data_IF_023900985219
#
_entry.id   IF_023900985219
#
_cell.length_a   1.000
_cell.length_b   1.000
_cell.length_c   1.000
_cell.angle_alpha   90.00
_cell.angle_beta   90.00
_cell.angle_gamma   90.00
#
_symmetry.space_group_name_H-M   'P 1'
#
loop_
_entity.id
_entity.type
_entity.pdbx_description
1 polymer ?
#
# COMPACT_ATOMS: atom_id res chain seq x y z
N UNK A 1 0.68 -3.72 16.90
CA UNK A 1 1.40 -3.08 15.57
C UNK A 1 0.76 -2.93 14.18
N UNK A 2 0.13 -1.51 14.47
CA UNK A 2 -0.68 -0.96 13.50
C UNK A 2 0.11 -0.24 12.61
N UNK A 3 -0.51 -0.50 11.20
CA UNK A 3 0.19 -0.32 10.00
C UNK A 3 -0.76 0.37 9.08
N UNK A 4 -0.66 1.80 8.81
CA UNK A 4 -0.96 2.59 7.42
C UNK A 4 -0.82 2.39 6.16
N UNK A 5 -2.03 1.42 5.16
CA UNK A 5 -1.54 1.52 4.40
C UNK A 5 -2.27 2.46 3.11
N UNK A 6 -1.38 3.17 2.08
CA UNK A 6 -1.86 3.69 1.08
C UNK A 6 -1.58 3.48 -0.20
N UNK A 7 -2.08 3.74 -0.94
CA UNK A 7 -1.54 3.67 -2.94
C UNK A 7 -2.12 4.12 -3.46
N UNK A 8 -1.55 4.34 -4.50
CA UNK A 8 -2.23 5.11 -5.93
C UNK A 8 -2.42 6.57 -5.37
N UNK A 9 -1.64 7.29 -4.37
CA UNK A 9 -1.71 8.71 -4.14
C UNK A 9 -1.25 9.56 -5.43
N UNK A 10 -0.69 9.35 -6.39
CA UNK A 10 -0.64 9.97 -7.75
C UNK A 10 0.34 11.49 -7.53
N UNK A 11 1.21 11.47 -6.82
CA UNK A 11 1.63 12.42 -6.26
C UNK A 11 0.72 13.78 -6.18
N UNK A 12 0.43 13.03 -5.46
CA UNK A 12 -1.58 14.13 -4.32
C UNK A 12 -0.60 14.53 -3.58
N UNK A 13 0.02 15.61 -3.39
CA UNK A 13 0.94 16.79 -2.38
C UNK A 13 -0.37 16.56 -0.88
N UNK A 14 -1.55 17.11 -1.57
CA UNK A 14 -1.96 16.94 -0.21
C UNK A 14 -2.86 15.26 0.35
N UNK A 15 -2.57 15.11 -0.07
CA UNK A 15 -2.44 13.33 0.70
C UNK A 15 -1.20 13.49 0.68
N UNK A 16 0.22 13.06 0.38
CA UNK A 16 1.41 13.15 1.26
C UNK A 16 1.59 13.82 2.30
N UNK A 17 1.31 14.84 2.42
CA UNK A 17 1.10 15.79 3.61
C UNK A 17 0.41 15.54 4.56
N UNK A 18 -0.54 14.94 4.28
CA UNK A 18 -1.86 14.34 5.58
C UNK A 18 -1.19 12.91 5.49
N UNK A 19 -0.52 11.91 4.93
CA UNK A 19 0.03 10.96 4.99
C UNK A 19 1.59 11.42 6.30
N UNK A 20 2.33 12.21 6.20
CA UNK A 20 3.17 12.83 7.08
C UNK A 20 2.57 12.85 8.28
N UNK A 21 1.82 13.72 8.34
CA UNK A 21 0.76 14.07 9.43
C UNK A 21 0.05 13.06 10.70
N UNK A 22 -0.01 11.86 9.77
CA UNK A 22 -0.99 10.62 10.20
C UNK A 22 0.45 9.50 11.09
N UNK A 23 1.45 9.82 10.18
CA UNK A 23 2.22 8.58 10.16
C UNK A 23 2.96 8.33 11.59
N UNK A 24 3.09 9.36 12.47
CA UNK A 24 3.53 8.97 13.78
C UNK A 24 1.96 8.59 14.94
N UNK A 25 1.25 7.84 14.69
CA UNK A 25 0.43 7.75 14.97
C UNK A 25 0.33 5.73 14.90
N UNK A 26 0.61 5.44 13.73
CA UNK A 26 1.07 4.17 13.61
C UNK A 26 2.51 3.30 13.67
N UNK A 27 2.58 2.22 13.84
CA UNK A 27 3.95 1.75 14.02
C UNK A 27 4.98 1.40 12.39
N UNK A 28 4.19 1.55 11.47
CA UNK A 28 4.32 1.30 10.05
C UNK A 28 3.50 1.78 8.88
N UNK A 29 4.17 2.44 8.34
CA UNK A 29 3.56 3.02 6.73
C UNK A 29 4.13 2.54 5.37
N UNK A 30 3.07 1.45 4.73
CA UNK A 30 2.77 1.04 3.73
C UNK A 30 2.42 1.57 2.51
N UNK A 31 3.63 1.83 1.36
CA UNK A 31 2.91 2.16 0.26
C UNK A 31 2.86 1.61 -0.50
N UNK A 32 1.70 1.04 -0.95
CA UNK A 32 1.95 0.07 -1.92
C UNK A 32 1.49 0.32 -3.62
N UNK A 33 2.69 1.09 -3.84
CA UNK A 33 2.75 1.69 -5.12
C UNK A 33 2.03 2.75 -5.39
N UNK A 34 2.52 3.27 -6.81
CA UNK A 34 2.41 4.32 -7.44
C UNK A 34 2.33 5.59 -6.92
N UNK A 35 3.67 5.75 -6.46
CA UNK A 35 3.81 6.86 -5.37
C UNK A 35 3.57 8.23 -6.61
N UNK A 36 4.31 8.16 -7.51
CA UNK A 36 4.25 8.62 -8.99
C UNK A 36 2.65 8.92 -9.61
N UNK A 37 3.05 10.17 -10.84
CA UNK A 37 1.92 9.79 -11.78
C UNK A 37 2.37 10.30 -12.97
N UNK A 38 2.56 9.20 -13.62
CA UNK A 38 2.83 9.52 -14.96
C UNK A 38 1.97 10.75 -16.24
N UNK A 39 1.09 10.38 -15.46
CA UNK A 39 -0.24 11.59 -16.47
C UNK A 39 -0.19 12.69 -15.77
N UNK A 40 0.96 13.19 -14.63
CA UNK A 40 0.87 14.56 -14.23
C UNK A 40 1.52 15.56 -14.90
N UNK A 41 1.69 16.99 -15.03
CA UNK A 41 2.43 18.08 -15.97
C UNK A 41 3.40 17.85 -15.35
N UNK A 42 3.91 17.60 -14.18
CA UNK A 42 4.97 17.97 -13.53
C UNK A 42 6.00 16.79 -13.61
N UNK A 43 7.25 17.29 -14.63
CA UNK A 43 8.65 16.48 -14.86
C UNK A 43 8.71 14.98 -13.97
N UNK A 44 8.44 14.23 -14.54
CA UNK A 44 8.76 12.88 -13.81
C UNK A 44 9.95 12.82 -12.67
N UNK A 45 10.84 13.57 -13.23
CA UNK A 45 12.49 13.10 -12.02
C UNK A 45 11.72 14.34 -10.84
N UNK A 46 11.14 15.72 -11.53
CA UNK A 46 10.69 16.82 -10.48
C UNK A 46 10.10 15.90 -9.73
N UNK A 47 8.89 15.43 -9.30
CA UNK A 47 8.80 14.21 -8.71
C UNK A 47 8.80 13.21 -7.69
N UNK A 48 10.10 12.66 -8.32
CA UNK A 48 10.34 11.72 -7.62
C UNK A 48 11.88 12.65 -6.29
N UNK A 49 11.93 13.75 -6.93
CA UNK A 49 12.43 14.67 -5.94
C UNK A 49 11.78 15.18 -4.81
N UNK A 50 10.65 14.72 -4.93
CA UNK A 50 9.55 15.94 -4.00
C UNK A 50 9.24 14.55 -3.19
N UNK A 51 8.69 13.31 -3.86
CA UNK A 51 8.61 12.05 -3.13
C UNK A 51 9.35 11.15 -2.01
N UNK A 52 10.43 11.73 -2.56
CA UNK A 52 11.70 10.93 -1.41
C UNK A 52 12.09 12.18 -0.30
N UNK A 53 11.74 13.14 -0.59
CA UNK A 53 11.18 14.65 0.69
C UNK A 53 10.42 13.98 1.30
N UNK A 54 9.25 13.45 1.08
CA UNK A 54 7.95 13.44 1.81
C UNK A 54 8.68 11.56 2.36
N UNK A 55 8.98 10.68 1.57
CA UNK A 55 9.84 9.91 2.24
C UNK A 55 10.32 9.94 3.90
N UNK A 56 11.40 10.49 3.21
CA UNK A 56 12.49 11.24 4.12
C UNK A 56 11.86 11.57 5.43
N UNK A 57 10.97 12.27 5.08
CA UNK A 57 9.73 13.03 6.62
C UNK A 57 9.00 11.95 7.27
N UNK A 58 8.67 10.49 6.67
CA UNK A 58 8.16 9.49 7.06
C UNK A 58 8.82 8.81 7.52
N UNK A 59 10.35 8.32 7.00
CA UNK A 59 10.90 7.44 7.99
C UNK A 59 11.81 8.07 9.09
N UNK A 60 11.59 9.92 9.32
CA UNK A 60 12.21 10.24 10.54
C UNK A 60 10.99 10.18 12.01
N UNK A 61 9.78 10.02 11.11
CA UNK A 61 8.62 9.21 12.44
C UNK A 61 8.01 7.85 12.68
N UNK A 62 8.59 6.81 11.67
CA UNK A 62 8.20 5.82 11.78
C UNK A 62 8.66 4.76 10.81
N UNK A 63 8.71 3.21 10.65
CA UNK A 63 9.11 2.91 9.91
C UNK A 63 8.47 3.56 8.38
N UNK A 64 8.93 2.43 7.51
CA UNK A 64 8.02 2.89 5.89
C UNK A 64 8.36 1.75 5.35
N UNK A 65 7.76 1.08 4.83
CA UNK A 65 7.95 0.04 3.05
C UNK A 65 7.30 0.70 1.86
N UNK A 66 7.99 1.02 0.92
CA UNK A 66 7.75 1.47 -0.13
C UNK A 66 7.84 0.00 -1.72
N UNK A 67 6.64 -0.09 -2.19
CA UNK A 67 6.41 -1.00 -2.84
C UNK A 67 6.47 -0.46 -3.99
N UNK A 68 7.03 -0.25 -5.77
CA UNK A 68 6.39 0.18 -6.74
C UNK A 68 5.06 0.14 -7.35
N UNK A 69 4.78 0.42 -7.76
CA UNK A 69 3.61 0.42 -9.04
C UNK A 69 3.86 0.76 -10.30
N UNK A 70 2.92 0.76 -11.17
CA UNK A 70 3.62 0.85 -12.78
C UNK A 70 3.64 2.68 -13.37
N UNK A 71 3.20 3.23 -12.24
CA UNK A 71 3.56 4.87 -12.33
C UNK A 71 5.14 4.86 -11.87
N UNK A 72 5.74 4.50 -11.22
CA UNK A 72 7.29 4.69 -10.87
C UNK A 72 8.22 3.90 -11.51
N UNK A 73 7.57 3.99 -12.79
CA UNK A 73 9.49 3.15 -13.18
C UNK A 73 9.78 3.97 -14.08
N UNK A 74 11.01 4.58 -13.69
CA UNK A 74 11.59 5.55 -14.36
C UNK A 74 13.09 5.01 -15.32
N UNK A 75 13.43 4.08 -15.23
CA UNK A 75 14.05 3.39 -16.36
C UNK A 75 13.67 2.00 -16.99
N UNK A 76 14.74 1.44 -18.39
CA UNK A 76 14.48 0.73 -18.58
C UNK A 76 15.99 -0.24 -18.44
N UNK A 77 15.96 -1.16 -17.84
CA UNK A 77 17.26 -2.28 -17.64
C UNK A 77 17.76 -2.79 -18.72
N UNK A 78 18.96 -3.49 -18.65
CA UNK A 78 20.06 -3.65 -20.12
C UNK A 78 19.24 -4.58 -20.76
N UNK A 79 18.04 -5.62 -19.79
CA UNK A 79 17.38 -6.26 -20.83
C UNK A 79 15.78 -5.59 -21.44
N UNK A 80 15.83 -4.28 -21.20
CA UNK A 80 14.89 -3.68 -21.83
C UNK A 80 13.41 -3.60 -20.85
N UNK A 81 13.56 -4.54 -19.88
CA UNK A 81 12.11 -4.36 -18.62
C UNK A 81 12.05 -2.97 -18.23
N UNK A 82 11.04 -2.34 -18.25
CA UNK A 82 10.79 -1.09 -17.42
C UNK A 82 11.20 -1.50 -15.58
N UNK A 83 11.65 -0.92 -14.43
CA UNK A 83 12.13 -1.08 -13.60
C UNK A 83 12.16 0.38 -12.84
N UNK A 84 11.76 0.15 -11.76
CA UNK A 84 11.90 1.37 -10.73
C UNK A 84 13.47 1.81 -10.23
N UNK A 85 14.12 2.28 -10.84
CA UNK A 85 15.18 2.79 -10.16
C UNK A 85 15.62 3.19 -8.87
N UNK A 86 14.77 4.53 -8.82
CA UNK A 86 14.77 5.12 -7.76
C UNK A 86 14.26 4.53 -6.39
N UNK A 87 13.61 3.67 -6.17
CA UNK A 87 12.88 3.12 -5.39
C UNK A 87 14.21 2.39 -4.74
N UNK A 88 15.05 1.90 -5.65
CA UNK A 88 16.16 1.21 -5.00
C UNK A 88 17.17 2.12 -3.88
N UNK A 89 16.93 3.69 -4.26
CA UNK A 89 17.52 4.41 -3.87
C UNK A 89 17.19 5.05 -2.18
N UNK A 90 15.94 4.50 -1.93
CA UNK A 90 14.73 4.83 -0.55
C UNK A 90 15.78 3.95 0.62
N UNK A 91 16.82 3.04 0.47
CA UNK A 91 17.18 2.05 0.86
C UNK A 91 18.00 3.14 1.97
N UNK A 92 18.85 3.82 1.77
CA UNK A 92 19.67 4.79 1.91
C UNK A 92 18.86 5.53 3.38
N UNK A 93 17.35 6.17 2.95
CA UNK A 93 16.73 6.59 3.94
C UNK A 93 16.17 5.57 5.36
N UNK A 94 16.74 4.24 4.78
CA UNK A 94 16.09 2.78 6.52
C UNK A 94 14.65 2.64 5.48
N UNK A 95 14.01 2.95 4.47
CA UNK A 95 13.39 2.51 4.01
C UNK A 95 13.19 0.99 3.19
N UNK A 96 12.14 0.02 3.72
CA UNK A 96 12.20 -1.20 2.87
C UNK A 96 11.63 -1.02 1.92
N UNK A 97 12.19 -1.46 0.78
CA UNK A 97 11.44 -1.42 -0.65
C UNK A 97 11.66 -2.71 -1.23
N UNK A 98 11.22 -2.49 -2.79
CA UNK A 98 11.12 -3.60 -4.12
C UNK A 98 12.53 -4.56 -3.69
N UNK A 99 12.08 -5.61 -3.64
CA UNK A 99 12.88 -7.30 -3.39
C UNK A 99 13.29 -7.38 -2.10
N UNK A 100 12.85 -6.75 -1.00
CA UNK A 100 13.15 -6.81 1.01
C UNK A 100 12.28 -7.93 0.98
N UNK A 101 12.59 -8.61 2.27
CA UNK A 101 11.91 -9.37 3.23
C UNK A 101 12.93 -8.80 4.52
N UNK A 102 11.91 -8.56 5.60
CA UNK A 102 11.85 -7.96 6.71
C UNK A 102 11.10 -8.58 7.72
N UNK A 103 11.58 -8.72 8.65
CA UNK A 103 10.65 -9.12 10.36
C UNK A 103 10.11 -7.60 10.89
N UNK A 104 9.05 -7.18 11.23
CA UNK A 104 8.71 -6.74 11.81
C UNK A 104 7.53 -7.00 13.06
N UNK A 105 8.27 -7.07 14.73
CA UNK A 105 7.13 -7.74 15.37
C UNK A 105 7.25 -9.07 15.08
N UNK A 106 5.99 -10.19 15.00
CA UNK A 106 5.56 -11.04 14.33
C UNK A 106 5.69 -11.35 13.22
N UNK A 107 5.62 -10.47 12.85
CA UNK A 107 5.29 -10.44 11.13
C UNK A 107 6.12 -10.20 9.71
N UNK A 108 6.22 -11.18 8.94
CA UNK A 108 7.42 -10.87 7.79
C UNK A 108 6.96 -10.67 7.10
N UNK A 109 7.34 -9.14 6.49
CA UNK A 109 7.25 -8.44 4.79
C UNK A 109 7.87 -8.62 4.27
N UNK A 110 7.39 -8.89 2.97
CA UNK A 110 7.96 -9.11 1.69
C UNK A 110 7.68 -8.38 0.45
N UNK A 111 7.88 -7.59 -0.03
CA UNK A 111 7.93 -6.10 -0.79
C UNK A 111 8.15 -6.69 -2.33
N UNK A 112 7.14 -6.95 -3.27
CA UNK A 112 7.60 -7.47 -4.51
C UNK A 112 7.14 -6.07 -5.19
N UNK A 113 8.24 -6.03 -6.20
CA UNK A 113 8.17 -5.21 -7.27
C UNK A 113 6.89 -5.00 -8.34
N UNK A 114 6.83 -4.03 -8.89
CA UNK A 114 6.38 -3.94 -9.70
C UNK A 114 6.69 -4.81 -11.26
N UNK A 115 6.25 -5.67 -12.05
CA UNK A 115 7.13 -6.29 -12.71
C UNK A 115 6.63 -5.83 -14.52
N UNK A 116 7.82 -5.50 -15.53
CA UNK A 116 6.96 -5.63 -16.56
C UNK A 116 7.40 -6.48 -17.61
N UNK A 117 8.22 -7.68 -17.18
CA UNK A 117 8.41 -8.37 -18.19
C UNK A 117 9.34 -10.08 -17.12
N UNK A 118 9.35 -10.87 -17.62
CA UNK A 118 9.56 -12.27 -17.36
C UNK A 118 10.92 -12.21 -16.29
N UNK A 119 11.45 -10.99 -16.32
CA UNK A 119 13.01 -11.68 -15.61
C UNK A 119 13.08 -10.63 -13.99
N UNK A 120 11.98 -9.36 -13.68
CA UNK A 120 11.86 -8.97 -12.64
C UNK A 120 11.13 -10.51 -12.23
N UNK A 121 9.40 -10.92 -13.09
CA UNK A 121 8.82 -12.11 -12.60
C UNK A 121 9.59 -12.87 -11.87
N UNK A 122 10.63 -13.74 -12.53
CA UNK A 122 11.86 -14.49 -12.23
C UNK A 122 12.14 -13.91 -10.55
N UNK A 123 12.58 -13.12 -10.90
CA UNK A 123 13.29 -12.41 -9.16
C UNK A 123 12.40 -12.54 -8.07
N UNK A 124 11.01 -12.27 -8.65
CA UNK A 124 9.72 -11.91 -7.48
C UNK A 124 9.95 -13.40 -7.19
N UNK A 125 9.36 -14.29 -8.04
CA UNK A 125 9.55 -15.80 -7.30
C UNK A 125 10.39 -16.22 -6.53
N UNK A 126 12.08 -16.24 -7.01
CA UNK A 126 13.38 -16.33 -6.02
C UNK A 126 12.88 -15.96 -4.84
N UNK A 127 12.72 -14.31 -4.73
CA UNK A 127 12.77 -13.77 -3.46
C UNK A 127 11.35 -14.58 -2.72
N UNK A 128 10.46 -15.13 -3.29
CA UNK A 128 9.19 -15.77 -2.35
C UNK A 128 9.53 -17.03 -1.99
N UNK A 129 10.69 -17.90 -2.81
CA UNK A 129 11.15 -19.41 -2.43
C UNK A 129 11.73 -18.51 -1.52
N UNK A 130 12.92 -17.84 -1.59
CA UNK A 130 13.94 -17.68 -0.53
C UNK A 130 12.75 -17.38 0.91
N UNK A 131 12.11 -16.46 1.01
CA UNK A 131 11.16 -15.72 2.24
C UNK A 131 10.28 -16.98 2.82
N UNK A 132 10.08 -18.30 2.07
CA UNK A 132 9.09 -19.15 2.22
C UNK A 132 10.16 -20.01 2.97
N UNK A 133 11.38 -19.82 2.95
CA UNK A 133 12.35 -21.17 3.82
C UNK A 133 12.41 -20.39 5.18
N UNK A 134 12.02 -19.33 5.74
CA UNK A 134 12.36 -18.64 6.95
C UNK A 134 10.80 -18.29 7.42
N UNK A 135 9.85 -18.84 6.55
CA UNK A 135 8.08 -17.87 6.68
C UNK A 135 7.92 -17.62 8.16
N UNK A 136 7.42 -16.82 8.51
CA UNK A 136 6.88 -16.48 10.33
C UNK A 136 5.59 -17.06 9.69
N UNK A 137 4.41 -16.96 11.49
CA UNK A 137 3.19 -17.29 10.90
C UNK A 137 2.14 -16.21 10.03
N UNK A 138 2.70 -15.17 10.27
CA UNK A 138 2.18 -13.59 9.79
C UNK A 138 3.06 -13.79 8.20
N UNK A 139 2.82 -13.94 7.25
CA UNK A 139 3.72 -13.19 6.04
C UNK A 139 3.09 -12.70 5.10
N UNK A 140 3.36 -11.34 5.38
CA UNK A 140 2.21 -10.29 4.48
C UNK A 140 3.36 -9.76 3.26
N UNK A 141 3.10 -9.65 1.78
CA UNK A 141 2.93 -8.94 0.94
C UNK A 141 2.59 -8.01 0.63
N UNK A 142 3.79 -7.05 -0.09
CA UNK A 142 3.32 -5.34 -0.41
C UNK A 142 3.21 -5.56 -2.14
N UNK A 143 2.33 -5.90 -2.94
CA UNK A 143 2.57 -6.09 -4.20
C UNK A 143 1.29 -5.15 -5.13
N UNK A 144 1.86 -4.22 -5.51
CA UNK A 144 0.99 -2.94 -6.48
C UNK A 144 -0.27 -3.72 -6.93
N UNK A 145 0.16 -4.79 -7.66
CA UNK A 145 -1.45 -5.55 -8.53
C UNK A 145 -2.01 -6.38 -7.77
N UNK A 146 -3.51 -5.94 -7.53
CA UNK A 146 -4.44 -6.94 -6.67
C UNK A 146 -4.06 -8.25 -7.89
N UNK A 147 -4.72 -9.61 -7.33
CA UNK A 147 -4.48 -10.92 -7.95
C UNK A 147 -5.92 -10.71 -8.87
N UNK A 148 -6.05 -11.22 -9.86
CA UNK A 148 -6.76 -11.37 -10.80
C UNK A 148 -7.96 -12.46 -10.41
N UNK A 149 -9.20 -12.09 -11.18
CA UNK A 149 -10.48 -12.83 -10.78
C UNK A 149 -11.39 -12.54 -9.40
N UNK A 150 -10.38 -11.46 -8.62
CA UNK A 150 -10.64 -11.28 -7.05
C UNK A 150 -11.78 -9.52 -7.16
N UNK A 151 -12.77 -9.76 -6.43
CA UNK A 151 -13.56 -8.23 -6.51
C UNK A 151 -12.47 -7.06 -6.12
N UNK A 152 -11.24 -7.35 -5.82
CA UNK A 152 -10.08 -6.49 -5.48
C UNK A 152 -9.53 -5.91 -6.98
N UNK A 153 -9.83 -6.47 -7.59
CA UNK A 153 -9.33 -6.52 -9.17
C UNK A 153 -10.35 -5.62 -9.90
N UNK A 154 -11.66 -5.93 -10.03
CA UNK A 154 -12.86 -5.53 -10.64
C UNK A 154 -13.03 -4.23 -10.91
N UNK A 155 -12.91 -4.01 -11.97
CA UNK A 155 -13.23 -2.66 -12.81
C UNK A 155 -14.66 -2.33 -13.57
N UNK A 156 -15.23 -3.14 -13.38
CA UNK A 156 -16.87 -2.77 -13.75
C UNK A 156 -17.39 -3.40 -14.96
N UNK A 157 -16.27 -3.99 -15.48
CA UNK A 157 -16.53 -4.92 -16.75
C UNK A 157 -15.93 -6.18 -16.62
N UNK A 158 -14.70 -5.95 -16.60
CA UNK A 158 -13.44 -7.49 -16.41
C UNK A 158 -12.95 -7.17 -15.41
N UNK A 159 -11.76 -7.79 -14.68
CA UNK A 159 -10.83 -8.32 -14.09
C UNK A 159 -9.62 -6.73 -14.52
N UNK A 160 -9.13 -6.63 -13.95
CA UNK A 160 -7.60 -6.06 -14.44
C UNK A 160 -6.33 -5.94 -13.29
N UNK A 161 -6.46 -7.54 -12.66
CA UNK A 161 -5.69 -8.40 -11.70
C UNK A 161 -4.57 -8.90 -12.26
N UNK A 162 -3.24 -9.64 -11.63
CA UNK A 162 -2.20 -10.08 -11.75
C UNK A 162 -2.73 -11.23 -12.01
N UNK A 163 -2.29 -12.27 -12.94
CA UNK A 163 -3.01 -13.92 -13.09
C UNK A 163 -1.46 -14.90 -12.55
N UNK A 164 -0.31 -14.29 -12.20
CA UNK A 164 1.09 -15.07 -11.63
C UNK A 164 0.80 -14.37 -10.38
N UNK A 165 0.42 -13.18 -9.62
CA UNK A 165 0.40 -13.37 -8.35
C UNK A 165 -0.91 -14.57 -7.96
N UNK A 166 -1.83 -14.52 -8.70
CA UNK A 166 -2.86 -15.38 -7.99
C UNK A 166 -2.27 -16.92 -7.63
N UNK A 167 -1.13 -17.40 -9.05
CA UNK A 167 -0.26 -18.40 -9.17
C UNK A 167 0.39 -18.37 -7.78
N UNK A 168 1.06 -17.94 -7.41
CA UNK A 168 1.88 -17.65 -6.41
C UNK A 168 1.24 -17.44 -4.63
N UNK A 169 -0.25 -17.00 -4.66
CA UNK A 169 -0.78 -16.96 -3.46
C UNK A 169 -1.20 -18.57 -3.39
N UNK A 170 -1.86 -19.28 -4.08
CA UNK A 170 -1.98 -21.01 -3.92
C UNK A 170 -0.65 -21.52 -3.52
N UNK A 171 0.75 -20.90 -4.32
CA UNK A 171 1.93 -21.77 -3.99
C UNK A 171 2.20 -21.41 -2.43
N UNK A 172 2.30 -20.29 -2.24
CA UNK A 172 3.11 -19.93 -1.01
C UNK A 172 2.49 -19.19 0.70
N UNK A 173 0.96 -19.58 -0.48
CA UNK A 173 0.03 -19.11 1.00
C UNK A 173 0.24 -18.23 2.12
N UNK A 174 0.91 -16.77 1.34
CA UNK A 174 0.38 -15.68 2.33
C UNK A 174 -0.62 -15.20 3.32
N UNK A 175 -0.22 -15.08 4.82
CA UNK A 175 -1.23 -14.53 5.67
C UNK A 175 -2.14 -13.38 4.14
N UNK A 176 -1.62 -12.51 3.82
CA UNK A 176 -1.70 -11.37 3.30
C UNK A 176 -1.22 -10.68 2.26
N UNK A 177 -1.88 -10.29 1.12
CA UNK A 177 -1.77 -9.35 0.22
C UNK A 177 -1.84 -7.89 0.15
N UNK A 178 -0.95 -7.19 0.17
CA UNK A 178 -1.89 -5.52 -0.04
C UNK A 178 -1.43 -4.85 -1.04
N UNK A 179 -2.25 -4.80 -1.64
CA UNK A 179 -2.18 -3.49 -3.44
C UNK A 179 -3.16 -2.67 -3.31
N UNK A 180 -2.94 -1.73 -5.04
CA UNK A 180 -3.15 -0.52 -5.35
C UNK A 180 -4.16 -1.16 -6.68
N UNK A 181 -3.95 0.31 -6.91
CA UNK A 181 -3.82 -0.71 -9.02
C UNK A 181 -5.32 -0.23 -9.45
N UNK A 182 -6.25 -1.05 -8.99
CA UNK A 182 -7.53 -1.21 -9.69
C UNK A 182 -8.69 0.02 -9.02
N UNK A 183 -8.04 1.20 -8.85
CA UNK A 183 -8.64 2.46 -8.21
C UNK A 183 -10.20 2.35 -7.79
N UNK A 184 -11.14 1.89 -9.03
CA UNK A 184 -12.62 1.92 -8.64
C UNK A 184 -13.05 0.29 -7.69
N UNK A 185 -12.71 -0.82 -7.48
CA UNK A 185 -12.75 -1.88 -7.00
C UNK A 185 -13.50 -1.82 -5.79
N UNK A 186 -13.03 -0.92 -5.14
CA UNK A 186 -13.82 -0.59 -3.96
C UNK A 186 -15.19 -0.11 -3.48
N UNK A 187 -15.41 0.99 -4.57
CA UNK A 187 -16.72 1.56 -4.64
C UNK A 187 -17.34 1.27 -6.18
N UNK A 188 -17.61 0.59 -6.70
CA UNK A 188 -17.94 -0.13 -7.71
C UNK A 188 -18.95 -1.79 -7.26
N UNK A 189 -20.51 -1.88 -7.53
CA UNK A 189 -21.04 -3.15 -7.33
C UNK A 189 -19.68 -4.13 -8.22
N UNK A 190 -19.68 -5.36 -7.30
CA UNK A 190 -19.29 -6.56 -6.98
C UNK A 190 -17.99 -6.15 -7.01
N UNK A 191 -17.21 -5.17 -7.02
CA UNK A 191 -15.87 -4.78 -6.39
C UNK A 191 -15.91 -4.93 -5.20
N UNK A 192 -14.95 -4.50 -4.44
CA UNK A 192 -14.56 -4.77 -2.79
C UNK A 192 -12.92 -4.40 -2.66
N UNK A 193 -12.75 -3.85 -1.21
CA UNK A 193 -11.55 -3.44 -1.38
C UNK A 193 -11.21 -4.61 -0.24
N UNK A 194 -11.55 -5.82 -0.12
CA UNK A 194 -11.14 -6.90 0.16
C UNK A 194 -11.77 -8.25 -0.82
N UNK A 195 -10.77 -9.68 -0.05
CA UNK A 195 -11.07 -10.55 -0.59
C UNK A 195 -10.01 -11.75 0.03
N UNK A 196 -10.47 -13.17 -0.33
CA UNK A 196 -9.97 -14.05 0.41
C UNK A 196 -9.88 -15.28 -0.57
N UNK A 197 -8.44 -15.21 -0.96
CA UNK A 197 -8.40 -16.59 -2.01
C UNK A 197 -7.74 -17.60 -1.24
N UNK A 198 -8.55 -18.94 -0.74
CA UNK A 198 -8.25 -19.99 -0.07
C UNK A 198 -7.91 -19.30 1.60
N UNK A 199 -6.63 -19.14 1.74
CA UNK A 199 -6.88 -18.87 3.16
C UNK A 199 -6.39 -17.14 3.05
N UNK A 200 -5.16 -17.29 2.42
CA UNK A 200 -4.90 -15.26 1.90
C UNK A 200 -5.67 -14.43 1.99
N UNK A 201 -6.24 -13.30 2.63
CA UNK A 201 -6.91 -12.20 2.37
C UNK A 201 -5.89 -11.17 1.53
N UNK A 202 -6.73 -10.70 0.74
CA UNK A 202 -6.45 -9.73 0.04
C UNK A 202 -7.05 -8.51 -0.15
N UNK A 203 -6.28 -7.42 -0.31
CA UNK A 203 -6.37 -6.03 -0.19
C UNK A 203 -6.21 -4.95 -0.75
N UNK A 204 -7.47 -3.86 -1.46
CA UNK A 204 -6.67 -2.79 -2.44
C UNK A 204 -7.91 -2.02 -2.03
N UNK A 205 -7.05 -0.57 -1.54
CA UNK A 205 -6.80 0.04 -1.09
C UNK A 205 -8.02 1.44 -2.07
N UNK A 206 -8.19 0.90 -3.42
CA UNK A 206 -8.72 1.54 -4.24
C UNK A 206 -8.26 3.35 -4.38
N UNK A 207 -8.80 4.19 -4.80
CA UNK A 207 -8.34 5.31 -4.98
C UNK A 207 -9.92 6.41 -5.08
N UNK A 208 -9.42 7.32 -4.30
CA UNK A 208 -10.40 8.85 -4.25
C UNK A 208 -9.66 10.01 -4.19
N UNK A 209 -10.23 11.23 -4.87
CA UNK A 209 -9.40 12.59 -4.90
C UNK A 209 -9.78 12.92 -3.39
N UNK A 210 -8.98 13.94 -2.81
CA UNK A 210 -9.35 14.78 -1.82
C UNK A 210 -7.96 14.08 -0.03
N UNK A 211 -8.68 14.82 0.93
CA UNK A 211 -7.68 14.58 1.98
C UNK A 211 -8.61 14.40 3.37
N UNK A 212 -8.32 13.19 3.91
CA UNK A 212 -7.28 12.23 3.76
C UNK A 212 -7.21 11.10 2.55
N UNK A 213 -6.35 10.42 1.90
CA UNK A 213 -6.63 9.08 1.09
C UNK A 213 -7.54 8.64 1.54
N UNK A 214 -7.67 7.35 0.61
CA UNK A 214 -8.47 6.28 0.58
C UNK A 214 -7.26 5.62 1.02
N UNK A 215 -7.45 4.62 2.73
CA UNK A 215 -5.89 4.19 3.33
C UNK A 215 -6.95 2.77 3.70
N UNK A 216 -5.92 1.61 4.17
CA UNK A 216 -6.72 0.76 4.83
C UNK A 216 -5.87 0.90 6.46
N UNK A 217 -6.11 0.35 7.60
CA UNK A 217 -5.62 0.28 8.79
C UNK A 217 -5.29 -1.28 8.99
N UNK A 218 -4.18 -1.60 9.61
CA UNK A 218 -4.32 -2.68 9.48
C UNK A 218 -3.77 -3.28 11.43
N UNK A 219 -4.69 -3.08 12.10
CA UNK A 219 -4.14 -3.49 13.22
C UNK A 219 -3.98 -5.08 13.84
N UNK A 220 -2.60 -5.52 13.57
CA UNK A 220 -2.20 -7.06 13.55
C UNK A 220 -2.30 -7.63 14.99
N UNK A 221 -2.10 -6.93 15.93
CA UNK A 221 -2.45 -7.73 17.80
C UNK A 221 -3.79 -7.84 17.55
N UNK A 222 -4.79 -6.85 17.23
CA UNK A 222 -6.16 -7.00 17.53
C UNK A 222 -6.57 -8.04 16.43
N UNK A 223 -6.10 -8.60 15.30
CA UNK A 223 -6.16 -9.01 13.45
C UNK A 223 -7.87 -8.32 12.84
N UNK A 224 -7.53 -7.28 12.81
CA UNK A 224 -8.56 -6.41 12.19
C UNK A 224 -8.16 -5.62 10.90
N UNK A 225 -8.80 -5.23 9.95
CA UNK A 225 -8.35 -4.49 9.07
C UNK A 225 -9.94 -3.71 8.95
N UNK A 226 -9.14 -2.48 8.79
CA UNK A 226 -10.27 -1.06 8.78
C UNK A 226 -9.65 -0.70 7.09
N UNK A 227 -11.17 -0.37 6.39
CA UNK A 227 -11.12 0.78 5.03
C UNK A 227 -11.65 1.83 5.40
N UNK A 228 -10.94 2.63 5.13
CA UNK A 228 -11.27 4.20 5.51
C UNK A 228 -11.55 5.57 3.98
N UNK A 229 -12.31 5.54 3.70
CA UNK A 229 -12.96 5.86 2.55
C UNK A 229 -13.79 7.48 2.39
N UNK A 230 -13.59 8.19 2.10
CA UNK A 230 -14.86 9.47 2.00
C UNK A 230 -15.43 9.58 2.02
N UNK A 231 -16.31 9.24 3.38
CA UNK A 231 -17.96 9.14 3.61
C UNK A 231 -18.65 7.60 3.78
N UNK A 232 -17.29 6.96 3.90
CA UNK A 232 -17.40 5.71 4.42
C UNK A 232 -16.40 4.79 5.28
N UNK A 233 -16.88 4.29 6.52
CA UNK A 233 -15.56 3.60 6.95
C UNK A 233 -15.96 1.95 7.57
N UNK A 234 -15.44 0.88 7.00
CA UNK A 234 -15.65 0.08 7.28
C UNK A 234 -14.53 -1.15 7.91
N UNK A 235 -14.95 -2.07 8.47
CA UNK A 235 -13.56 -3.21 8.98
C UNK A 235 -14.35 -4.26 8.79
N UNK A 236 -13.65 -5.46 9.02
CA UNK A 236 -13.02 -7.00 8.92
C UNK A 236 -12.40 -7.59 10.49
N UNK A 237 -12.70 -8.94 10.64
CA UNK A 237 -12.20 -9.90 11.64
C UNK A 237 -11.42 -10.66 11.02
N UNK A 238 -10.02 -10.82 10.92
CA UNK A 238 -9.25 -11.10 10.19
C UNK A 238 -9.40 -12.60 10.34
N UNK A 239 -9.46 -12.95 11.70
CA UNK A 239 -10.09 -14.47 12.58
C UNK A 239 -10.89 -15.29 11.55
N UNK A 240 -12.14 -14.41 11.00
CA UNK A 240 -13.77 -14.91 10.99
C UNK A 240 -13.34 -15.39 9.15
N UNK A 241 -14.15 -16.01 9.06
CA UNK A 241 -14.58 -16.31 7.47
C UNK A 241 -15.17 -15.31 6.69
N UNK A 242 -14.52 -15.33 5.75
CA UNK A 242 -14.75 -14.20 4.44
C UNK A 242 -16.59 -13.95 4.61
N UNK A 243 -17.07 -12.32 4.99
CA UNK A 243 -18.54 -12.37 4.70
C UNK A 243 -18.65 -10.94 3.84
N UNK A 244 -19.14 -10.33 3.01
CA UNK A 244 -19.77 -9.99 2.38
C UNK A 244 -20.95 -9.16 2.76
N UNK A 245 -21.64 -7.85 2.99
CA UNK A 245 -20.34 -6.55 2.99
C UNK A 245 -19.81 -6.83 4.06
N UNK A 246 -18.76 -6.05 4.22
CA UNK A 246 -18.03 -5.05 5.73
C UNK A 246 -18.87 -4.55 6.95
N UNK A 247 -18.78 -5.05 8.02
CA UNK A 247 -19.08 -4.24 8.95
C UNK A 247 -19.03 -2.94 8.92
N UNK A 248 -19.99 -2.00 9.07
CA UNK A 248 -19.52 -0.46 9.33
C UNK A 248 -18.77 -0.38 10.88
N UNK A 249 -17.88 0.45 10.93
CA UNK A 249 -17.65 0.91 12.76
C UNK A 249 -18.71 1.37 13.42
N UNK A 250 -19.39 0.85 14.45
CA UNK A 250 -20.04 1.73 14.74
C UNK A 250 -19.31 2.30 16.21
N UNK A 251 -18.11 1.91 17.41
CA UNK A 251 -17.89 2.13 18.24
C UNK A 251 -16.17 2.09 17.64
N UNK A 252 -15.88 3.72 16.80
CA UNK A 252 -14.37 3.16 16.51
C UNK A 252 -13.09 3.59 17.70
N UNK A 253 -12.12 2.95 17.81
CA UNK A 253 -11.19 2.65 18.54
C UNK A 253 -10.63 4.14 18.93
N UNK A 254 -10.11 4.23 20.02
CA UNK A 254 -9.30 5.83 19.86
C UNK A 254 -8.11 5.70 19.15
N UNK A 255 -7.73 5.01 18.94
CA UNK A 255 -6.59 5.99 17.52
C UNK A 255 -7.47 6.06 16.26
N UNK A 256 -8.52 5.48 15.45
CA UNK A 256 -9.34 6.08 14.59
C UNK A 256 -9.70 7.42 15.25
N UNK A 257 -10.21 7.44 16.29
CA UNK A 257 -10.91 8.95 16.84
C UNK A 257 -9.82 9.96 16.78
N UNK A 258 -8.48 9.73 17.12
CA UNK A 258 -7.50 10.70 17.01
C UNK A 258 -6.96 11.00 15.32
N UNK A 259 -7.06 10.13 14.42
CA UNK A 259 -6.57 10.48 13.01
C UNK A 259 -7.71 11.55 12.06
N UNK A 260 -9.12 11.27 12.62
CA UNK A 260 -9.68 12.11 12.45
C UNK A 260 -9.88 13.88 12.46
N UNK A 261 -8.97 13.43 13.54
CA UNK A 261 -8.71 15.32 14.65
C UNK A 261 -6.90 15.65 14.03
N UNK A 262 -6.70 14.83 12.81
CA UNK A 262 -5.14 15.42 12.22
C UNK A 262 -5.48 17.12 11.82
N UNK A 263 -4.58 18.24 12.32
CA UNK A 263 -5.04 19.23 12.14
C UNK A 263 -4.70 19.21 10.57
N UNK A 264 -5.14 20.35 9.50
CA UNK A 264 -4.86 20.40 8.63
C UNK A 264 -3.08 21.42 8.56
N UNK A 265 -2.22 21.00 8.47
CA UNK A 265 -1.04 21.67 8.35
C UNK A 265 -0.95 23.34 7.22
N UNK A 266 -1.71 23.06 6.41
CA UNK A 266 -1.92 24.33 5.55
C UNK A 266 -3.21 25.50 6.27
N UNK A 267 -3.86 25.07 6.98
CA UNK A 267 -4.66 25.82 8.18
C UNK A 267 -3.94 26.45 8.89
N UNK A 268 -2.83 25.60 9.26
CA UNK A 268 -1.71 26.33 10.17
C UNK A 268 -1.35 27.92 9.96
N UNK A 269 -2.14 28.77 10.28
CA UNK A 269 -1.35 30.22 10.23
C UNK A 269 0.12 30.01 10.50
N UNK A 270 0.91 30.96 9.59
CA UNK A 270 2.21 31.10 10.11
C UNK A 270 2.56 31.98 11.12
N UNK A 271 3.62 31.46 12.22
CA UNK A 271 3.45 32.07 13.15
C UNK A 271 3.73 33.34 13.00
N UNK A 272 3.07 34.66 13.26
CA UNK A 272 3.48 35.79 13.06
C UNK A 272 4.76 36.35 13.22
N UNK A 273 5.84 36.69 12.33
CA UNK A 273 6.70 37.39 11.95
C UNK A 273 7.27 38.25 13.37
N UNK A 274 7.49 37.99 14.38
CA UNK A 274 8.22 39.12 15.45
C UNK A 274 9.17 39.79 14.62
N UNK A 275 8.65 41.27 14.55
CA UNK A 275 8.98 42.38 14.26
C UNK A 275 10.63 42.91 15.11
#
# INVERSE_FOLDING_TARGET
MRCLVVADLHYSLPQLDWLVSASAQFDLVIFAGDALDIGSMVDFRAQIVVVKKYLALLAAQTRVILCSGNHDLDERNADGEKVSRWISEVREMGIACDGDSLVIGEALFTVCPWWDGPLVRQRIIDQLDHAASSRLQRWIWVHHAPPADSPTSWGGKRFFGDVELVHWIRTYQPSMVISGHVHQSPFIKDGSWYDRLDQTWVFNTGLQPGRPPTCIVLDLDADQAFWLAAGEAQWIDLTAPLKRPAAAIEAPPDWLTSLDRIVDPSLAKPPAAAG
#
